data_IF_857520904536
#
_entry.id   IF_857520904536
#
_cell.length_a   1.000
_cell.length_b   1.000
_cell.length_c   1.000
_cell.angle_alpha   90.00
_cell.angle_beta   90.00
_cell.angle_gamma   90.00
#
_symmetry.space_group_name_H-M   'P 1'
#
loop_
_entity.id
_entity.type
_entity.pdbx_description
1 polymer ?
#
# COMPACT_ATOMS: atom_id res chain seq x y z
N UNK A 1 -119.52 -55.06 -57.55
CA UNK A 1 -118.90 -54.13 -58.05
C UNK A 1 -118.21 -54.95 -59.06
N UNK A 2 -118.77 -54.64 -60.41
CA UNK A 2 -117.65 -55.00 -61.34
C UNK A 2 -116.36 -53.53 -62.19
N UNK A 3 -115.46 -53.74 -61.92
CA UNK A 3 -114.76 -52.21 -61.73
C UNK A 3 -114.56 -52.31 -63.61
N UNK A 4 -115.39 -51.55 -64.26
CA UNK A 4 -115.46 -51.21 -65.76
C UNK A 4 -113.88 -51.47 -66.28
N UNK A 5 -113.33 -52.21 -67.18
CA UNK A 5 -112.28 -52.17 -68.02
C UNK A 5 -111.30 -50.65 -67.94
N UNK A 6 -112.32 -49.92 -68.41
CA UNK A 6 -111.92 -48.09 -67.98
C UNK A 6 -110.87 -48.05 -66.63
N UNK A 7 -111.59 -47.75 -65.85
CA UNK A 7 -111.18 -48.08 -64.16
C UNK A 7 -110.13 -48.49 -64.17
N UNK A 8 -109.77 -50.30 -64.81
CA UNK A 8 -108.37 -50.83 -64.52
C UNK A 8 -107.28 -50.31 -65.43
N UNK A 9 -107.41 -49.24 -66.36
CA UNK A 9 -106.42 -48.89 -67.51
C UNK A 9 -106.12 -47.97 -66.64
N UNK A 10 -107.20 -46.88 -66.25
CA UNK A 10 -106.58 -45.58 -65.98
C UNK A 10 -105.80 -45.99 -64.28
N UNK A 11 -106.33 -47.09 -63.55
CA UNK A 11 -105.44 -47.35 -62.20
C UNK A 11 -103.89 -47.68 -62.70
N UNK A 12 -103.72 -48.64 -63.78
CA UNK A 12 -102.20 -49.10 -64.21
C UNK A 12 -102.01 -47.51 -64.84
N UNK A 13 -101.59 -46.45 -65.54
CA UNK A 13 -102.05 -45.83 -66.01
C UNK A 13 -101.00 -44.73 -64.73
N UNK A 14 -101.85 -44.33 -63.81
CA UNK A 14 -101.63 -43.76 -62.81
C UNK A 14 -100.56 -43.93 -61.71
N UNK A 15 -100.34 -45.01 -61.48
CA UNK A 15 -99.43 -46.57 -60.84
C UNK A 15 -98.14 -46.31 -61.35
N UNK A 16 -98.15 -46.96 -62.82
CA UNK A 16 -96.69 -46.77 -63.63
C UNK A 16 -96.47 -45.33 -64.21
N UNK A 17 -96.87 -44.13 -63.73
CA UNK A 17 -96.20 -43.21 -63.76
C UNK A 17 -95.48 -42.66 -62.45
N UNK A 18 -95.92 -43.27 -61.74
CA UNK A 18 -95.87 -42.93 -60.25
C UNK A 18 -94.03 -43.73 -60.08
N UNK A 19 -94.46 -44.95 -60.67
CA UNK A 19 -93.06 -45.53 -60.43
C UNK A 19 -91.90 -45.28 -61.12
N UNK A 20 -92.24 -44.90 -63.12
CA UNK A 20 -91.06 -44.24 -63.48
C UNK A 20 -90.55 -42.78 -63.31
N UNK A 21 -91.33 -42.06 -62.45
CA UNK A 21 -91.11 -40.84 -61.79
C UNK A 21 -89.68 -41.11 -60.77
N UNK A 22 -89.66 -41.94 -60.52
CA UNK A 22 -88.57 -42.62 -59.26
C UNK A 22 -87.26 -43.34 -59.80
N UNK A 23 -87.29 -43.91 -61.11
CA UNK A 23 -86.21 -44.33 -62.10
C UNK A 23 -85.24 -43.15 -62.00
N UNK A 24 -83.71 -43.57 -62.16
CA UNK A 24 -83.03 -41.79 -62.27
C UNK A 24 -82.53 -42.83 -63.61
N UNK A 25 -82.53 -41.63 -64.71
CA UNK A 25 -82.21 -42.09 -66.06
C UNK A 25 -80.44 -41.87 -65.64
N UNK A 26 -79.87 -41.55 -65.08
CA UNK A 26 -78.12 -40.91 -64.99
C UNK A 26 -78.07 -42.52 -64.17
N UNK A 27 -78.28 -43.25 -63.54
CA UNK A 27 -78.18 -44.88 -63.19
C UNK A 27 -77.44 -45.35 -64.41
N UNK A 28 -77.99 -45.33 -65.17
CA UNK A 28 -77.74 -46.29 -66.66
C UNK A 28 -77.10 -45.16 -67.80
N UNK A 29 -76.09 -44.56 -67.62
CA UNK A 29 -75.54 -43.56 -68.25
C UNK A 29 -74.64 -44.03 -69.29
N UNK A 30 -74.82 -44.14 -70.89
CA UNK A 30 -74.02 -45.24 -71.60
C UNK A 30 -74.55 -45.95 -71.99
N UNK A 31 -75.57 -46.35 -71.30
CA UNK A 31 -76.23 -47.84 -71.58
C UNK A 31 -77.42 -47.90 -72.61
N UNK A 32 -77.38 -48.54 -74.12
CA UNK A 32 -78.49 -47.95 -74.94
C UNK A 32 -79.92 -49.27 -74.80
N UNK A 33 -80.84 -49.01 -75.20
CA UNK A 33 -81.65 -50.13 -74.84
C UNK A 33 -82.70 -50.39 -76.05
N UNK A 34 -83.55 -51.45 -76.21
CA UNK A 34 -84.42 -51.57 -77.48
C UNK A 34 -83.43 -53.14 -78.43
N UNK A 35 -84.07 -53.40 -79.55
CA UNK A 35 -83.47 -54.37 -80.49
C UNK A 35 -82.54 -53.71 -80.97
N UNK A 36 -82.33 -52.33 -81.80
CA UNK A 36 -80.98 -52.12 -82.34
C UNK A 36 -80.50 -51.33 -81.59
N UNK A 37 -80.51 -51.02 -80.29
CA UNK A 37 -79.74 -49.90 -79.25
C UNK A 37 -79.72 -48.61 -79.31
N UNK A 38 -80.81 -48.26 -79.87
CA UNK A 38 -81.33 -47.01 -80.00
C UNK A 38 -82.33 -45.83 -79.09
N UNK A 39 -82.21 -46.54 -78.04
CA UNK A 39 -82.64 -45.66 -77.15
C UNK A 39 -81.99 -45.93 -75.83
N UNK A 40 -81.28 -44.11 -75.57
CA UNK A 40 -81.12 -44.13 -73.85
C UNK A 40 -82.15 -44.08 -72.97
N UNK A 41 -81.76 -44.99 -71.49
CA UNK A 41 -82.61 -44.78 -70.59
C UNK A 41 -83.29 -43.42 -70.53
N UNK A 42 -82.93 -42.27 -70.57
CA UNK A 42 -84.29 -40.83 -70.86
C UNK A 42 -85.37 -40.95 -71.88
N UNK A 43 -84.67 -41.29 -73.10
CA UNK A 43 -85.77 -42.06 -73.91
C UNK A 43 -86.42 -42.84 -74.30
N UNK A 44 -86.20 -43.85 -73.26
CA UNK A 44 -87.18 -44.85 -72.84
C UNK A 44 -88.03 -44.72 -71.88
N UNK A 45 -88.04 -43.61 -71.10
CA UNK A 45 -88.41 -43.42 -69.75
C UNK A 45 -89.41 -42.27 -70.48
N UNK A 46 -88.97 -41.20 -71.04
CA UNK A 46 -89.95 -40.35 -71.54
C UNK A 46 -91.01 -40.94 -72.98
N UNK A 47 -90.63 -42.08 -73.81
CA UNK A 47 -91.19 -42.69 -74.70
C UNK A 47 -92.31 -43.70 -73.78
N UNK A 48 -92.36 -43.86 -72.76
CA UNK A 48 -92.54 -44.58 -71.95
C UNK A 48 -94.14 -43.88 -71.09
N UNK A 49 -93.91 -42.70 -70.69
CA UNK A 49 -94.89 -41.54 -70.54
C UNK A 49 -95.54 -40.96 -71.23
N UNK A 50 -94.89 -40.89 -72.79
CA UNK A 50 -95.68 -40.66 -74.06
C UNK A 50 -96.96 -41.25 -73.85
N UNK A 51 -96.65 -42.89 -74.41
CA UNK A 51 -97.34 -44.07 -74.12
C UNK A 51 -98.91 -43.89 -73.23
N UNK A 52 -98.26 -43.98 -72.09
CA UNK A 52 -99.37 -43.53 -70.76
C UNK A 52 -100.12 -42.28 -70.89
N UNK A 53 -99.58 -41.16 -71.36
CA UNK A 53 -100.39 -39.64 -71.97
C UNK A 53 -101.55 -40.24 -73.31
N UNK A 54 -101.11 -41.37 -74.02
CA UNK A 54 -102.06 -41.51 -75.32
C UNK A 54 -103.02 -42.21 -75.01
N UNK A 55 -102.81 -43.48 -73.29
CA UNK A 55 -103.96 -44.08 -73.22
C UNK A 55 -104.75 -43.37 -71.98
N UNK A 56 -104.25 -42.38 -70.99
CA UNK A 56 -104.85 -41.54 -70.29
C UNK A 56 -105.83 -40.56 -71.33
N UNK A 57 -105.29 -40.03 -72.65
CA UNK A 57 -106.13 -39.60 -73.11
C UNK A 57 -107.40 -40.09 -74.21
N UNK A 58 -106.89 -41.39 -74.60
CA UNK A 58 -107.67 -42.49 -74.88
C UNK A 58 -108.86 -42.58 -73.91
N UNK A 59 -108.65 -42.66 -72.77
CA UNK A 59 -110.08 -43.39 -71.57
C UNK A 59 -110.41 -41.95 -71.76
N UNK A 60 -109.59 -40.95 -71.25
CA UNK A 60 -111.03 -39.29 -70.83
C UNK A 60 -111.94 -39.48 -71.54
N UNK A 61 -111.81 -39.30 -73.24
CA UNK A 61 -112.93 -39.23 -74.28
C UNK A 61 -113.74 -40.78 -74.40
N UNK A 62 -114.11 -41.13 -72.59
CA UNK A 62 -114.84 -42.21 -72.47
C UNK A 62 -115.86 -42.79 -73.68
N UNK A 63 -116.77 -41.76 -73.95
CA UNK A 63 -117.47 -42.03 -75.18
C UNK A 63 -117.37 -42.25 -76.38
N UNK A 64 -115.85 -42.08 -76.89
CA UNK A 64 -115.53 -42.30 -78.13
C UNK A 64 -114.54 -43.28 -78.15
N UNK A 65 -114.23 -43.60 -76.60
CA UNK A 65 -113.57 -44.60 -76.57
C UNK A 65 -114.18 -46.34 -76.44
N UNK A 66 -115.40 -45.90 -76.43
CA UNK A 66 -116.36 -47.20 -75.95
C UNK A 66 -116.72 -47.40 -77.80
N UNK A 67 -116.85 -46.22 -78.52
CA UNK A 67 -116.99 -46.14 -79.84
C UNK A 67 -116.04 -46.96 -80.96
N UNK A 68 -114.38 -46.51 -80.73
CA UNK A 68 -113.57 -46.82 -81.14
C UNK A 68 -112.83 -48.20 -80.64
N UNK A 69 -113.36 -48.88 -79.55
CA UNK A 69 -112.48 -50.33 -78.99
C UNK A 69 -113.34 -51.02 -78.67
N UNK A 70 -113.05 -52.31 -78.56
CA UNK A 70 -113.63 -53.72 -78.30
C UNK A 70 -113.24 -53.56 -77.07
N UNK A 71 -114.42 -54.95 -76.51
CA UNK A 71 -113.87 -55.31 -74.87
C UNK A 71 -112.95 -55.97 -75.31
N UNK A 72 -112.41 -56.95 -76.18
CA UNK A 72 -111.09 -57.25 -76.30
C UNK A 72 -110.15 -56.91 -76.36
N UNK A 73 -109.69 -55.89 -77.31
CA UNK A 73 -108.90 -54.57 -77.16
C UNK A 73 -108.47 -54.18 -75.98
N UNK A 74 -109.18 -53.56 -75.21
CA UNK A 74 -109.70 -53.26 -73.68
C UNK A 74 -109.21 -54.62 -72.56
N UNK A 75 -109.61 -55.31 -72.88
CA UNK A 75 -108.49 -56.21 -72.02
C UNK A 75 -107.25 -56.51 -72.17
N UNK A 76 -106.94 -56.59 -73.75
CA UNK A 76 -105.76 -57.00 -73.93
C UNK A 76 -104.83 -55.63 -73.49
N UNK A 77 -104.78 -54.47 -73.43
CA UNK A 77 -104.48 -52.86 -72.83
C UNK A 77 -104.55 -53.41 -71.78
N UNK A 78 -105.23 -53.62 -70.76
CA UNK A 78 -105.20 -53.93 -69.20
C UNK A 78 -104.10 -55.10 -69.09
N UNK A 79 -104.21 -56.21 -69.83
CA UNK A 79 -103.10 -57.05 -69.66
C UNK A 79 -101.64 -56.53 -70.13
N UNK A 80 -101.53 -55.80 -70.85
CA UNK A 80 -99.80 -55.02 -71.50
C UNK A 80 -99.73 -54.24 -70.45
N UNK A 81 -100.94 -53.35 -70.04
CA UNK A 81 -100.36 -52.00 -69.12
C UNK A 81 -99.90 -53.37 -67.48
N UNK A 82 -100.83 -54.27 -67.20
CA UNK A 82 -99.94 -54.60 -66.22
C UNK A 82 -98.58 -55.71 -65.83
N UNK A 83 -97.82 -56.24 -67.22
CA UNK A 83 -96.97 -56.39 -67.53
C UNK A 83 -95.67 -55.83 -67.74
N UNK A 84 -96.35 -54.16 -68.56
CA UNK A 84 -95.05 -52.92 -68.01
C UNK A 84 -94.99 -52.40 -66.63
N UNK A 85 -96.27 -52.22 -65.68
CA UNK A 85 -96.01 -52.05 -64.57
C UNK A 85 -94.81 -52.86 -63.98
N UNK A 86 -94.66 -54.15 -63.83
CA UNK A 86 -93.93 -55.33 -63.32
C UNK A 86 -92.64 -54.76 -64.08
N UNK A 87 -92.28 -54.72 -65.74
CA UNK A 87 -90.76 -54.45 -65.82
C UNK A 87 -90.88 -53.00 -64.88
N UNK A 88 -91.19 -52.46 -64.99
CA UNK A 88 -91.06 -50.85 -64.41
C UNK A 88 -90.85 -50.94 -62.94
N UNK A 89 -91.47 -51.91 -62.47
CA UNK A 89 -90.84 -51.87 -60.64
C UNK A 89 -89.50 -52.91 -60.63
N UNK A 90 -89.46 -53.70 -61.73
CA UNK A 90 -88.00 -54.49 -61.93
C UNK A 90 -86.79 -53.44 -62.50
N UNK A 91 -87.25 -52.21 -63.03
CA UNK A 91 -86.52 -51.54 -63.69
C UNK A 91 -85.23 -52.06 -65.04
N UNK A 92 -86.24 -52.94 -65.43
CA UNK A 92 -85.74 -53.49 -66.76
C UNK A 92 -86.09 -52.74 -67.86
N UNK A 93 -85.48 -52.30 -68.32
CA UNK A 93 -85.35 -50.82 -69.62
C UNK A 93 -85.69 -51.82 -71.04
N UNK A 94 -85.07 -53.10 -70.85
CA UNK A 94 -85.19 -53.56 -72.13
C UNK A 94 -86.02 -54.16 -72.24
N UNK A 95 -87.12 -54.60 -70.76
CA UNK A 95 -88.43 -55.22 -71.41
C UNK A 95 -89.30 -54.15 -71.19
N UNK A 96 -89.12 -53.26 -70.71
CA UNK A 96 -90.47 -51.47 -70.55
C UNK A 96 -89.87 -51.74 -72.60
N UNK A 97 -88.71 -51.45 -73.07
CA UNK A 97 -89.06 -51.23 -74.62
C UNK A 97 -89.49 -52.05 -75.75
N UNK A 98 -89.59 -53.33 -75.21
CA UNK A 98 -90.23 -54.52 -75.84
C UNK A 98 -91.97 -54.05 -75.76
N UNK A 99 -92.28 -53.77 -74.55
CA UNK A 99 -93.38 -53.82 -74.30
C UNK A 99 -94.49 -52.69 -74.52
N UNK A 100 -93.32 -51.14 -75.14
CA UNK A 100 -93.91 -50.18 -75.68
C UNK A 100 -93.65 -50.69 -76.83
N UNK A 101 -93.39 -51.12 -77.69
CA UNK A 101 -92.65 -51.12 -78.88
C UNK A 101 -94.22 -52.48 -79.42
N UNK A 102 -94.49 -53.25 -78.13
CA UNK A 102 -96.37 -53.82 -78.69
C UNK A 102 -96.93 -52.69 -78.42
N UNK A 103 -97.43 -51.79 -77.50
CA UNK A 103 -98.10 -51.11 -77.48
C UNK A 103 -98.20 -49.70 -78.74
N UNK A 104 -97.33 -49.56 -79.22
CA UNK A 104 -97.37 -48.83 -79.47
C UNK A 104 -97.95 -48.57 -81.32
N UNK A 105 -98.02 -49.66 -81.97
CA UNK A 105 -99.23 -49.92 -83.14
C UNK A 105 -100.69 -50.16 -82.72
N UNK A 106 -100.90 -50.34 -81.49
CA UNK A 106 -102.40 -50.70 -80.82
C UNK A 106 -102.76 -49.24 -80.68
N UNK A 107 -102.03 -48.32 -79.81
CA UNK A 107 -102.77 -46.75 -80.14
C UNK A 107 -102.40 -45.92 -81.58
N UNK A 108 -101.50 -46.34 -82.19
CA UNK A 108 -101.64 -45.80 -84.01
C UNK A 108 -103.26 -45.70 -84.18
N UNK A 109 -103.47 -46.91 -84.33
CA UNK A 109 -104.85 -47.20 -84.97
C UNK A 109 -106.13 -46.01 -84.57
N UNK A 110 -105.60 -45.42 -83.51
CA UNK A 110 -106.66 -44.94 -82.92
C UNK A 110 -106.23 -43.35 -82.96
N UNK A 111 -105.21 -42.91 -83.67
CA UNK A 111 -105.35 -41.33 -83.73
C UNK A 111 -104.85 -40.39 -83.01
N UNK A 112 -104.97 -40.68 -81.75
CA UNK A 112 -104.32 -40.43 -80.70
C UNK A 112 -104.01 -38.76 -80.42
N UNK A 113 -102.00 -38.99 -81.69
CA UNK A 113 -101.43 -38.16 -81.56
C UNK A 113 -101.71 -36.68 -82.37
N UNK A 114 -103.02 -36.93 -82.75
CA UNK A 114 -103.96 -35.54 -83.95
C UNK A 114 -104.67 -35.52 -83.34
N UNK A 115 -104.84 -36.17 -82.24
CA UNK A 115 -106.30 -35.60 -80.75
C UNK A 115 -106.44 -34.11 -80.48
N UNK A 116 -107.71 -33.43 -80.70
CA UNK A 116 -107.54 -32.10 -79.46
C UNK A 116 -107.34 -31.94 -78.37
N UNK A 117 -107.65 -33.50 -77.22
CA UNK A 117 -107.40 -33.60 -75.82
C UNK A 117 -105.41 -33.78 -75.92
N UNK A 118 -104.86 -33.84 -77.16
CA UNK A 118 -103.36 -34.23 -77.00
C UNK A 118 -102.88 -32.56 -77.63
N UNK A 119 -103.36 -31.65 -77.89
CA UNK A 119 -103.12 -30.62 -78.27
C UNK A 119 -102.82 -29.60 -77.26
N UNK A 120 -104.30 -30.07 -76.55
CA UNK A 120 -104.55 -28.88 -74.95
C UNK A 120 -103.31 -29.63 -74.09
N UNK A 121 -102.78 -30.80 -73.99
CA UNK A 121 -102.03 -31.43 -72.86
C UNK A 121 -100.83 -30.27 -73.13
N UNK A 122 -100.45 -30.66 -74.62
CA UNK A 122 -99.26 -29.82 -75.17
C UNK A 122 -99.14 -28.17 -75.11
N UNK A 123 -100.27 -27.79 -75.16
CA UNK A 123 -100.14 -26.40 -75.31
C UNK A 123 -99.99 -26.21 -73.40
N UNK A 124 -100.59 -27.24 -72.95
CA UNK A 124 -100.36 -27.13 -71.28
C UNK A 124 -98.82 -26.92 -70.59
N UNK A 125 -98.22 -27.70 -71.35
CA UNK A 125 -96.99 -27.79 -71.05
C UNK A 125 -96.08 -26.90 -71.65
N UNK A 126 -95.92 -26.11 -72.60
CA UNK A 126 -95.53 -24.92 -73.13
C UNK A 126 -95.61 -23.82 -71.90
N UNK A 127 -96.88 -23.73 -71.72
CA UNK A 127 -97.17 -22.81 -70.53
C UNK A 127 -96.69 -23.35 -69.28
N UNK A 128 -96.28 -24.32 -68.92
CA UNK A 128 -95.13 -24.90 -67.75
C UNK A 128 -93.85 -24.66 -68.15
N UNK A 129 -93.55 -24.52 -68.81
CA UNK A 129 -92.22 -24.57 -69.54
C UNK A 129 -92.09 -23.09 -69.21
N UNK A 130 -92.73 -22.06 -70.28
CA UNK A 130 -92.80 -20.78 -70.05
C UNK A 130 -92.33 -19.94 -68.87
N UNK A 131 -93.47 -20.68 -67.96
CA UNK A 131 -93.02 -20.34 -66.21
C UNK A 131 -92.05 -20.95 -66.11
N UNK A 132 -91.23 -22.14 -66.11
CA UNK A 132 -90.15 -22.84 -65.36
C UNK A 132 -89.14 -21.82 -65.89
N UNK A 133 -88.78 -21.25 -67.51
CA UNK A 133 -88.60 -20.77 -67.89
C UNK A 133 -87.72 -19.16 -67.19
N UNK A 134 -89.19 -18.74 -67.06
CA UNK A 134 -89.35 -17.16 -65.59
C UNK A 134 -88.73 -17.41 -64.19
N UNK A 135 -89.25 -18.48 -63.88
CA UNK A 135 -88.19 -18.97 -62.27
C UNK A 135 -86.59 -19.13 -62.55
N UNK A 136 -86.49 -19.53 -63.85
CA UNK A 136 -85.10 -19.65 -64.06
C UNK A 136 -83.70 -18.43 -64.52
N UNK A 137 -85.01 -17.44 -65.14
CA UNK A 137 -84.25 -16.09 -65.26
C UNK A 137 -83.85 -15.22 -63.72
N UNK A 138 -84.66 -15.39 -63.13
CA UNK A 138 -85.03 -14.78 -62.02
C UNK A 138 -84.10 -15.24 -60.91
N UNK A 139 -84.13 -16.51 -61.03
CA UNK A 139 -83.00 -17.42 -60.03
C UNK A 139 -81.60 -17.01 -60.45
N UNK A 140 -81.42 -16.67 -62.03
CA UNK A 140 -80.11 -16.25 -62.37
C UNK A 140 -79.39 -14.81 -62.13
N UNK A 141 -80.79 -13.65 -62.50
CA UNK A 141 -80.66 -12.45 -61.49
C UNK A 141 -79.91 -12.62 -60.53
N UNK A 142 -80.97 -13.12 -59.44
CA UNK A 142 -80.32 -13.40 -57.95
C UNK A 142 -79.23 -13.81 -57.48
N UNK A 143 -78.81 -15.00 -58.28
CA UNK A 143 -76.74 -15.14 -58.13
C UNK A 143 -76.04 -14.42 -58.73
N UNK A 144 -76.42 -13.59 -59.70
CA UNK A 144 -75.92 -12.35 -59.98
C UNK A 144 -75.63 -11.01 -59.69
N UNK A 145 -76.37 -11.07 -58.61
CA UNK A 145 -76.54 -9.98 -57.34
C UNK A 145 -75.55 -10.69 -56.25
N UNK A 146 -75.75 -11.80 -55.84
CA UNK A 146 -74.95 -12.14 -54.85
C UNK A 146 -73.72 -12.56 -55.11
N UNK A 147 -73.09 -12.31 -56.78
CA UNK A 147 -71.92 -12.51 -56.84
C UNK A 147 -71.11 -11.41 -56.83
N UNK A 148 -72.12 -10.19 -56.97
CA UNK A 148 -71.74 -9.20 -57.09
C UNK A 148 -71.23 -8.47 -55.44
N UNK A 149 -71.80 -9.06 -54.37
CA UNK A 149 -72.05 -9.05 -52.88
C UNK A 149 -70.92 -9.82 -52.83
N UNK A 150 -70.51 -10.87 -52.97
CA UNK A 150 -69.01 -12.11 -52.79
C UNK A 150 -67.93 -10.87 -53.08
N UNK A 151 -67.76 -10.55 -54.39
CA UNK A 151 -66.48 -9.98 -55.13
C UNK A 151 -66.66 -8.81 -54.02
N UNK A 152 -67.17 -7.79 -53.86
CA UNK A 152 -67.61 -6.95 -52.86
C UNK A 152 -66.51 -6.78 -51.21
N UNK A 153 -67.13 -8.39 -50.60
CA UNK A 153 -66.99 -8.59 -49.54
C UNK A 153 -65.26 -9.62 -49.23
N UNK A 154 -64.97 -10.32 -50.48
CA UNK A 154 -63.43 -10.29 -51.03
C UNK A 154 -63.03 -9.37 -51.13
N UNK A 155 -62.99 -8.39 -51.88
CA UNK A 155 -62.23 -6.93 -51.91
C UNK A 155 -62.15 -6.40 -50.46
N UNK A 156 -62.96 -6.24 -49.32
CA UNK A 156 -62.67 -5.66 -48.19
C UNK A 156 -62.11 -6.31 -47.46
N UNK A 157 -62.11 -7.96 -47.73
CA UNK A 157 -61.43 -9.16 -46.94
C UNK A 157 -60.09 -8.87 -46.88
N UNK A 158 -59.20 -8.83 -48.54
CA UNK A 158 -58.27 -8.59 -48.84
C UNK A 158 -57.53 -7.32 -49.02
N UNK A 159 -58.52 -6.26 -48.39
CA UNK A 159 -57.53 -4.54 -47.97
C UNK A 159 -57.01 -5.21 -46.26
N UNK A 160 -58.47 -5.84 -45.49
CA UNK A 160 -57.73 -6.06 -44.08
C UNK A 160 -56.99 -7.13 -44.17
N UNK A 161 -56.37 -8.13 -44.38
CA UNK A 161 -55.67 -8.94 -44.72
C UNK A 161 -54.33 -8.32 -44.90
N UNK A 162 -53.98 -6.81 -46.00
CA UNK A 162 -53.00 -6.83 -46.45
C UNK A 162 -52.59 -5.31 -45.05
N UNK A 163 -53.56 -4.81 -44.52
CA UNK A 163 -53.58 -4.23 -43.68
C UNK A 163 -52.94 -4.89 -42.07
N UNK A 164 -53.54 -6.23 -42.03
CA UNK A 164 -52.94 -6.97 -41.07
C UNK A 164 -51.34 -7.49 -40.93
N UNK A 165 -50.72 -8.04 -42.52
CA UNK A 165 -49.73 -7.74 -42.63
C UNK A 165 -48.82 -6.64 -42.77
N UNK A 166 -49.24 -5.86 -42.75
CA UNK A 166 -48.32 -4.81 -42.61
C UNK A 166 -47.86 -4.53 -40.89
N UNK A 167 -49.14 -4.40 -40.17
CA UNK A 167 -49.22 -4.59 -38.54
C UNK A 167 -48.66 -5.59 -38.31
N UNK A 168 -48.07 -6.71 -38.73
CA UNK A 168 -47.25 -7.99 -38.16
C UNK A 168 -45.73 -7.63 -38.62
N UNK A 169 -45.61 -7.06 -39.87
CA UNK A 169 -44.03 -6.91 -39.73
C UNK A 169 -43.58 -5.38 -39.12
N UNK A 170 -44.38 -4.87 -38.70
CA UNK A 170 -44.49 -3.86 -37.79
C UNK A 170 -44.32 -4.32 -35.99
N UNK A 171 -45.01 -5.38 -36.13
CA UNK A 171 -44.64 -6.27 -34.67
C UNK A 171 -42.92 -7.02 -34.50
N UNK A 172 -42.73 -7.42 -35.84
CA UNK A 172 -41.89 -8.06 -35.92
C UNK A 172 -40.35 -7.24 -35.75
N UNK A 173 -40.90 -6.30 -35.79
CA UNK A 173 -39.80 -5.10 -36.16
C UNK A 173 -39.84 -4.62 -34.42
N UNK A 174 -40.38 -4.22 -33.90
CA UNK A 174 -40.78 -4.02 -32.37
C UNK A 174 -39.93 -4.78 -31.64
N UNK A 175 -40.88 -6.17 -31.51
CA UNK A 175 -39.99 -7.58 -31.22
C UNK A 175 -38.25 -7.63 -31.18
N UNK A 176 -37.42 -7.01 -32.51
CA UNK A 176 -36.72 -7.47 -32.45
C UNK A 176 -35.53 -6.22 -31.83
N UNK A 177 -36.44 -4.67 -31.92
CA UNK A 177 -35.84 -3.83 -31.09
C UNK A 177 -35.82 -4.15 -29.56
N UNK A 178 -36.61 -4.55 -29.02
CA UNK A 178 -36.90 -5.17 -27.85
C UNK A 178 -35.90 -5.96 -27.41
N UNK A 179 -35.29 -7.08 -28.08
CA UNK A 179 -34.51 -8.17 -28.20
C UNK A 179 -33.08 -7.44 -27.56
N UNK A 180 -33.20 -6.50 -28.75
CA UNK A 180 -31.64 -5.49 -28.69
C UNK A 180 -31.43 -4.81 -26.95
N UNK A 181 -32.70 -4.24 -26.61
CA UNK A 181 -32.89 -3.61 -25.94
C UNK A 181 -32.53 -4.61 -24.35
N UNK A 182 -32.88 -5.57 -24.72
CA UNK A 182 -32.71 -6.90 -23.50
C UNK A 182 -31.41 -7.29 -23.04
N UNK A 183 -30.92 -7.45 -24.47
CA UNK A 183 -29.48 -7.60 -24.37
C UNK A 183 -28.29 -6.32 -24.17
N UNK A 184 -28.61 -5.32 -24.35
CA UNK A 184 -28.21 -4.46 -23.52
C UNK A 184 -28.55 -3.88 -22.12
N UNK A 185 -29.63 -4.11 -22.03
CA UNK A 185 -30.03 -4.47 -20.65
C UNK A 185 -29.39 -5.30 -19.47
N UNK A 186 -29.29 -6.89 -20.49
CA UNK A 186 -28.34 -7.56 -19.73
C UNK A 186 -26.67 -7.65 -19.27
N UNK A 187 -26.01 -6.61 -20.89
CA UNK A 187 -25.27 -6.47 -20.50
C UNK A 187 -24.72 -5.04 -18.93
N UNK A 188 -25.67 -4.63 -19.40
CA UNK A 188 -24.99 -3.23 -18.09
C UNK A 188 -25.02 -4.11 -16.45
N UNK A 189 -26.23 -5.28 -16.64
CA UNK A 189 -26.40 -5.78 -15.19
C UNK A 189 -25.15 -6.46 -14.91
N UNK A 190 -24.57 -7.28 -15.94
CA UNK A 190 -23.10 -7.85 -15.42
C UNK A 190 -22.11 -6.81 -15.50
N UNK A 191 -22.41 -5.57 -16.40
CA UNK A 191 -21.28 -4.67 -15.30
C UNK A 191 -21.50 -3.83 -14.24
N UNK A 192 -22.78 -3.89 -13.45
CA UNK A 192 -23.33 -3.75 -12.33
C UNK A 192 -22.53 -4.45 -11.35
N UNK A 193 -22.65 -5.87 -12.05
CA UNK A 193 -22.29 -7.19 -11.07
C UNK A 193 -21.07 -6.77 -10.62
N UNK A 194 -19.89 -6.31 -11.84
CA UNK A 194 -18.27 -5.91 -11.20
C UNK A 194 -18.20 -5.12 -10.91
N UNK A 195 -18.50 -3.89 -11.04
CA UNK A 195 -18.76 -2.73 -10.09
C UNK A 195 -18.99 -2.87 -8.49
N UNK A 196 -19.79 -3.76 -8.53
CA UNK A 196 -20.50 -4.33 -7.65
C UNK A 196 -19.45 -5.54 -6.60
N UNK A 197 -18.43 -6.23 -7.26
CA UNK A 197 -17.45 -6.98 -6.63
C UNK A 197 -15.75 -6.13 -6.30
N UNK A 198 -15.61 -5.55 -7.79
CA UNK A 198 -14.85 -4.44 -7.21
C UNK A 198 -14.92 -3.46 -5.69
N UNK A 199 -16.11 -3.15 -5.83
CA UNK A 199 -16.29 -2.10 -4.58
C UNK A 199 -16.56 -2.96 -3.28
N UNK A 200 -16.62 -4.44 -3.12
CA UNK A 200 -16.94 -4.75 -1.89
C UNK A 200 -15.08 -5.45 -2.06
N UNK A 201 -14.25 -5.52 -2.92
CA UNK A 201 -12.95 -5.40 -2.71
C UNK A 201 -12.37 -4.45 -2.24
N UNK A 202 -12.71 -2.98 -2.82
CA UNK A 202 -11.97 -1.86 -2.45
C UNK A 202 -12.56 -1.50 -0.84
N UNK A 203 -13.61 -2.22 -0.23
CA UNK A 203 -14.05 -2.31 1.20
C UNK A 203 -13.26 -2.41 1.76
N UNK A 204 -13.10 -3.95 1.60
CA UNK A 204 -12.10 -5.38 2.43
C UNK A 204 -10.76 -4.07 2.26
N UNK A 205 -10.03 -4.10 1.38
CA UNK A 205 -8.91 -2.99 1.13
C UNK A 205 -8.46 -2.15 2.05
N UNK A 206 -9.56 -1.18 2.21
CA UNK A 206 -9.30 -0.04 3.05
C UNK A 206 -9.96 0.20 4.36
N UNK A 207 -10.85 -1.46 4.70
CA UNK A 207 -10.47 -1.60 6.58
C UNK A 207 -9.26 -2.02 6.67
N UNK A 208 -8.55 -2.96 5.63
CA UNK A 208 -7.36 -3.25 5.71
C UNK A 208 -6.14 -2.20 6.24
N UNK A 209 -6.15 -1.31 5.78
CA UNK A 209 -5.50 0.23 5.49
C UNK A 209 -5.83 0.65 6.58
N UNK A 210 -7.25 0.78 6.97
CA UNK A 210 -7.62 1.72 8.00
C UNK A 210 -6.90 0.90 9.32
N UNK A 211 -6.99 -0.17 9.90
CA UNK A 211 -6.30 -1.21 11.07
C UNK A 211 -5.07 -0.79 10.91
N UNK A 212 -3.84 -0.72 9.73
CA UNK A 212 -2.48 -0.55 9.39
C UNK A 212 -2.26 1.05 10.01
N UNK A 213 -3.44 2.26 9.28
CA UNK A 213 -3.09 3.18 9.86
C UNK A 213 -3.33 3.61 11.49
N UNK A 214 -4.44 2.76 12.73
CA UNK A 214 -4.82 2.72 13.11
C UNK A 214 -3.34 2.09 14.12
N UNK A 215 -2.43 1.29 13.87
CA UNK A 215 -1.26 0.96 14.48
C UNK A 215 -0.21 1.49 14.27
N UNK A 216 -0.22 2.24 13.01
CA UNK A 216 0.95 2.84 13.32
C UNK A 216 0.85 4.31 13.76
N UNK A 217 -0.78 4.79 13.72
CA UNK A 217 -0.92 5.82 14.85
C UNK A 217 -0.56 5.68 16.30
N UNK A 218 -0.92 4.41 16.77
CA UNK A 218 -0.21 3.72 18.52
C UNK A 218 0.98 3.52 18.34
N UNK A 219 1.97 3.86 17.48
CA UNK A 219 3.54 3.59 17.23
C UNK A 219 4.36 5.08 17.03
N UNK A 220 3.31 5.89 16.79
CA UNK A 220 3.49 7.29 17.02
C UNK A 220 3.35 8.20 18.41
N UNK A 221 2.47 7.67 18.60
CA UNK A 221 1.61 8.24 20.09
C UNK A 221 2.79 7.44 21.07
N UNK A 222 3.23 6.15 20.75
CA UNK A 222 4.57 5.79 22.21
C UNK A 222 5.63 6.39 21.43
N UNK A 223 6.08 6.85 20.30
CA UNK A 223 7.24 7.57 20.22
C UNK A 223 7.41 8.68 21.02
N UNK A 224 5.96 9.36 20.69
CA UNK A 224 6.01 10.82 21.33
C UNK A 224 6.16 10.67 22.66
N UNK A 225 5.43 9.72 23.83
CA UNK A 225 5.32 9.70 24.68
C UNK A 225 7.41 9.55 25.59
N UNK A 226 7.71 8.87 24.60
CA UNK A 226 9.08 8.48 24.97
C UNK A 226 10.37 9.75 24.26
N UNK A 227 9.66 10.40 23.67
CA UNK A 227 10.25 11.62 23.23
C UNK A 227 9.66 12.69 24.16
N UNK A 228 9.07 12.80 24.86
CA UNK A 228 8.52 14.07 26.48
C UNK A 228 9.41 12.88 27.23
N UNK A 229 9.33 11.58 27.84
CA UNK A 229 10.68 10.70 28.72
C UNK A 229 12.01 11.14 28.70
N UNK A 230 12.15 11.72 26.71
CA UNK A 230 13.71 11.92 26.94
C UNK A 230 14.23 13.09 27.51
N UNK A 231 13.34 14.05 26.75
CA UNK A 231 13.35 15.75 27.19
C UNK A 231 12.91 15.69 28.85
N UNK A 232 12.20 15.69 29.43
CA UNK A 232 12.73 15.37 30.81
C UNK A 232 13.86 14.38 31.28
N UNK A 233 14.00 13.89 30.82
CA UNK A 233 15.93 13.38 31.42
C UNK A 233 16.73 14.35 30.95
N UNK A 234 16.65 14.78 29.85
CA UNK A 234 17.79 15.71 29.30
C UNK A 234 17.74 16.94 30.24
N UNK A 235 16.66 17.66 30.56
CA UNK A 235 16.55 19.07 31.94
C UNK A 235 17.04 18.70 32.98
N UNK A 236 17.11 16.95 33.65
CA UNK A 236 17.45 16.61 34.66
C UNK A 236 19.25 16.66 34.27
N UNK A 237 19.61 16.19 33.25
CA UNK A 237 21.04 16.14 33.53
C UNK A 237 21.88 17.57 32.62
N UNK A 238 20.98 18.34 32.30
CA UNK A 238 21.40 19.98 32.23
C UNK A 238 21.61 20.38 33.36
N UNK A 239 20.32 20.23 34.29
CA UNK A 239 20.46 20.68 35.50
C UNK A 239 21.63 19.97 36.46
N UNK A 240 22.19 18.91 36.42
CA UNK A 240 22.77 18.09 36.72
C UNK A 240 24.54 19.07 36.48
N UNK A 241 24.31 18.79 35.42
CA UNK A 241 25.48 19.73 34.44
C UNK A 241 26.03 20.69 35.15
N UNK A 242 25.03 21.53 35.46
CA UNK A 242 25.13 22.97 35.77
C UNK A 242 25.73 23.26 37.22
N UNK A 243 25.17 22.03 38.14
CA UNK A 243 25.79 22.06 39.27
C UNK A 243 27.04 21.19 39.40
N UNK A 244 27.22 20.83 38.98
CA UNK A 244 28.37 20.14 38.68
C UNK A 244 29.76 21.36 38.61
N UNK A 245 29.71 22.16 37.18
CA UNK A 245 30.47 23.14 36.71
C UNK A 245 30.35 24.14 37.84
N UNK A 246 29.00 24.32 38.60
CA UNK A 246 29.19 25.34 40.02
C UNK A 246 30.16 24.76 40.67
N UNK A 247 30.18 23.42 41.34
CA UNK A 247 30.81 22.84 42.11
C UNK A 247 32.36 22.64 41.32
N UNK A 248 32.79 23.13 40.26
CA UNK A 248 34.27 22.23 39.71
C UNK A 248 34.82 24.34 40.10
N UNK A 249 33.95 25.45 39.35
CA UNK A 249 34.30 26.57 39.50
C UNK A 249 34.88 26.76 41.19
N UNK A 250 33.37 26.86 42.05
CA UNK A 250 34.60 26.72 43.50
C UNK A 250 35.26 26.28 43.69
N UNK A 251 35.79 24.69 43.73
CA UNK A 251 37.00 23.97 43.97
C UNK A 251 38.23 24.87 43.32
N UNK A 252 38.05 25.11 42.35
CA UNK A 252 39.19 25.81 41.45
C UNK A 252 39.05 27.01 42.26
N UNK A 253 38.43 27.65 42.51
CA UNK A 253 38.68 29.08 43.20
C UNK A 253 39.12 28.85 44.89
N UNK A 254 38.79 27.88 45.33
CA UNK A 254 39.25 27.33 46.86
C UNK A 254 40.63 26.96 46.54
N UNK A 255 40.88 26.03 45.69
CA UNK A 255 42.49 25.57 45.16
C UNK A 255 43.43 26.80 45.18
N UNK A 256 42.96 27.95 44.10
CA UNK A 256 43.61 29.41 44.40
C UNK A 256 44.06 29.78 45.40
N UNK A 257 43.01 29.83 46.10
CA UNK A 257 43.38 30.61 47.13
C UNK A 257 43.96 30.02 48.15
N UNK A 258 44.05 28.89 48.17
CA UNK A 258 44.94 28.22 48.86
C UNK A 258 46.52 28.10 48.51
N UNK A 259 46.80 28.14 47.49
CA UNK A 259 48.15 28.11 46.36
C UNK A 259 48.52 29.44 46.71
N UNK A 260 47.82 30.64 46.64
CA UNK A 260 48.48 32.11 47.50
C UNK A 260 48.67 32.12 48.54
N UNK A 261 47.96 30.99 49.82
CA UNK A 261 48.37 31.17 51.52
C UNK A 261 49.56 30.70 51.33
N UNK A 262 49.29 29.17 50.39
CA UNK A 262 51.29 28.83 50.69
C UNK A 262 52.42 29.76 49.67
N UNK A 263 51.95 29.54 49.33
CA UNK A 263 53.42 30.82 48.41
C UNK A 263 53.56 32.03 49.62
N UNK A 264 52.57 32.71 50.68
CA UNK A 264 52.43 33.78 51.18
C UNK A 264 53.44 33.03 52.40
N UNK A 265 53.35 31.89 53.26
CA UNK A 265 54.06 30.98 54.06
C UNK A 265 55.34 31.08 53.71
N UNK A 266 55.65 30.64 52.38
CA UNK A 266 56.71 29.96 52.02
C UNK A 266 57.85 31.23 51.96
N UNK A 267 56.99 32.62 51.64
CA UNK A 267 57.95 33.99 51.27
C UNK A 267 58.16 34.49 52.96
N UNK A 268 57.59 34.13 53.74
CA UNK A 268 57.48 34.27 55.28
C UNK A 268 58.44 33.36 55.76
N UNK A 269 58.54 32.30 55.91
CA UNK A 269 59.58 31.24 56.34
C UNK A 269 60.70 31.51 55.66
N UNK A 270 61.05 31.92 54.77
CA UNK A 270 62.66 32.03 53.80
C UNK A 270 63.02 33.49 54.33
N UNK A 271 62.19 34.47 54.94
CA UNK A 271 62.44 36.05 55.30
C UNK A 271 62.66 35.78 56.73
N UNK A 272 62.61 34.82 57.67
CA UNK A 272 63.02 34.65 58.76
C UNK A 272 63.96 33.67 59.17
N UNK A 273 64.12 32.94 58.03
CA UNK A 273 65.38 31.93 58.25
C UNK A 273 67.00 32.80 57.98
N UNK A 274 66.63 33.55 56.77
CA UNK A 274 67.71 34.78 56.51
C UNK A 274 68.56 35.42 57.50
N UNK A 275 66.94 36.13 57.60
CA UNK A 275 67.41 37.22 59.23
C UNK A 275 67.91 36.21 60.16
N UNK A 276 67.84 35.32 60.34
CA UNK A 276 68.25 34.36 62.11
C UNK A 276 69.40 34.52 61.77
N UNK A 277 70.53 33.97 60.56
CA UNK A 277 71.80 33.13 60.27
C UNK A 277 72.74 34.55 60.35
N UNK A 278 72.29 35.63 59.55
CA UNK A 278 73.48 36.49 58.84
C UNK A 278 73.85 37.31 60.64
N UNK A 279 72.72 37.52 61.11
CA UNK A 279 72.99 38.68 62.35
C UNK A 279 73.35 37.49 63.39
N UNK A 280 73.34 35.94 63.91
CA UNK A 280 73.88 35.48 64.54
C UNK A 280 75.60 35.45 64.74
N UNK A 281 75.74 35.01 63.21
CA UNK A 281 77.07 34.88 62.88
C UNK A 281 78.09 35.92 63.16
N UNK A 282 77.85 36.93 62.22
CA UNK A 282 78.87 38.42 62.92
C UNK A 282 78.59 39.09 64.52
N UNK A 283 77.64 38.62 65.37
CA UNK A 283 77.20 39.12 66.45
C UNK A 283 78.27 38.18 67.58
N UNK A 284 78.79 36.98 66.84
CA UNK A 284 79.56 36.27 68.00
C UNK A 284 80.95 36.66 67.16
N UNK A 285 81.23 36.81 66.45
CA UNK A 285 83.16 37.33 65.90
C UNK A 285 82.87 38.80 66.34
N UNK A 286 82.38 39.59 66.43
CA UNK A 286 82.52 40.23 66.68
C UNK A 286 82.93 40.61 68.55
N UNK A 287 81.85 39.69 69.01
CA UNK A 287 82.27 39.63 70.62
C UNK A 287 83.71 38.56 71.29
N UNK A 288 84.18 37.79 70.02
CA UNK A 288 85.41 37.22 70.61
C UNK A 288 86.83 38.15 69.75
N UNK A 289 86.57 38.93 69.50
CA UNK A 289 87.76 40.14 68.58
C UNK A 289 87.03 40.92 70.32
N UNK A 290 86.52 41.44 70.61
CA UNK A 290 86.25 42.79 71.62
C UNK A 290 86.90 41.50 72.96
N UNK A 291 86.69 40.92 73.05
CA UNK A 291 87.41 40.29 74.38
C UNK A 291 88.88 39.95 74.32
N UNK A 292 89.38 39.75 72.88
CA UNK A 292 90.65 39.45 72.59
C UNK A 292 91.44 40.88 72.57
N UNK A 293 90.70 42.31 72.49
CA UNK A 293 91.26 43.57 72.36
C UNK A 293 91.72 43.60 74.01
N UNK A 294 91.13 43.46 74.90
CA UNK A 294 91.75 43.66 76.38
C UNK A 294 93.17 43.56 76.00
N UNK A 295 94.13 44.68 75.96
CA UNK A 295 95.35 44.16 75.37
C UNK A 295 96.40 43.81 76.79
N UNK A 296 95.77 43.62 78.14
CA UNK A 296 95.79 43.10 79.14
C UNK A 296 96.47 41.52 79.10
N UNK A 297 96.52 40.81 77.89
CA UNK A 297 97.00 39.37 78.00
C UNK A 297 98.37 39.67 77.03
N UNK A 298 98.32 40.84 76.04
CA UNK A 298 99.70 41.02 75.17
C UNK A 298 100.50 41.77 76.37
N UNK A 299 100.50 42.23 76.74
CA UNK A 299 101.00 43.26 78.07
C UNK A 299 101.72 42.42 78.72
N UNK A 300 101.23 41.42 79.65
CA UNK A 300 101.38 40.16 80.68
C UNK A 300 102.92 39.48 79.81
N UNK A 301 103.11 39.08 78.58
CA UNK A 301 103.72 37.90 77.75
C UNK A 301 105.11 39.11 77.33
N UNK A 302 104.59 40.19 76.95
CA UNK A 302 105.92 41.21 76.97
C UNK A 302 106.46 41.99 77.84
N UNK A 303 105.89 42.18 79.18
CA UNK A 303 106.69 42.75 80.05
C UNK A 303 107.01 40.76 81.16
N UNK A 304 106.73 39.63 80.68
CA UNK A 304 107.81 38.71 81.74
C UNK A 304 108.57 38.23 80.42
N UNK A 305 108.65 38.78 79.12
CA UNK A 305 109.56 38.12 77.86
C UNK A 305 111.11 39.25 79.06
N UNK A 306 110.54 40.51 78.66
CA UNK A 306 111.54 41.67 79.23
C UNK A 306 112.20 41.54 80.43
N UNK A 307 111.56 40.90 81.39
CA UNK A 307 111.81 40.50 83.35
C UNK A 307 113.01 39.61 83.10
N UNK A 308 112.33 38.48 82.38
CA UNK A 308 113.61 37.00 82.04
C UNK A 308 115.03 37.47 81.35
N UNK A 309 114.67 38.73 80.04
CA UNK A 309 115.50 39.16 79.57
C UNK A 309 117.11 40.45 80.49
N UNK A 310 116.22 40.91 81.57
CA UNK A 310 116.60 41.51 82.11
C UNK A 310 117.60 40.54 83.32
N UNK A 311 116.96 39.62 83.94
CA UNK A 311 117.54 38.67 84.95
C UNK A 311 118.44 38.08 84.08
N UNK A 312 118.44 37.39 83.20
CA UNK A 312 119.99 37.13 82.32
C UNK A 312 120.87 38.08 82.37
N UNK A 313 120.84 39.54 82.07
CA UNK A 313 121.57 39.98 82.04
C UNK A 313 122.08 40.10 83.38
N UNK A 314 121.47 40.21 84.42
CA UNK A 314 121.45 40.44 85.87
C UNK A 314 122.65 39.43 86.19
N UNK A 315 122.11 38.32 86.21
CA UNK A 315 122.83 36.87 86.66
C UNK A 315 124.26 36.80 85.88
N UNK A 316 124.46 37.42 84.72
CA UNK A 316 125.73 37.42 83.83
C UNK A 316 126.41 38.43 84.35
N UNK A 317 126.11 39.47 84.45
CA UNK A 317 126.78 40.88 85.32
C UNK A 317 127.13 39.98 86.90
N UNK A 318 126.22 39.44 87.56
CA UNK A 318 126.72 38.79 88.79
C UNK A 318 128.32 38.06 88.96
N UNK A 319 127.84 37.16 87.69
CA UNK A 319 128.96 36.01 87.96
C UNK A 319 131.02 37.09 87.32
N UNK A 320 130.44 38.09 86.79
CA UNK A 320 131.77 38.52 86.67
C UNK A 320 132.39 39.43 87.22
N UNK A 321 131.66 40.11 88.67
CA UNK A 321 132.47 41.19 89.52
C UNK A 321 132.69 40.30 90.65
N UNK A 322 132.84 38.87 91.11
CA UNK A 322 133.11 38.27 92.33
C UNK A 322 134.20 37.76 92.40
N UNK A 323 134.85 37.85 93.31
CA UNK A 323 136.79 37.60 93.44
C UNK A 323 137.12 36.51 94.25
N UNK A 324 136.32 35.58 94.47
CA UNK A 324 136.47 34.69 95.47
C UNK A 324 135.35 33.36 95.38
N UNK A 325 135.78 32.60 93.87
CA UNK A 325 135.34 31.38 93.05
C UNK A 325 135.83 30.09 93.15
N UNK A 326 135.02 29.10 94.06
CA UNK A 326 135.20 27.91 93.72
C UNK A 326 133.77 27.35 91.81
N UNK A 327 135.51 26.38 92.00
CA UNK A 327 134.68 25.97 89.90
C UNK A 327 133.02 25.39 89.90
N UNK A 328 132.52 24.81 91.39
CA UNK A 328 131.54 24.07 91.10
C UNK A 328 130.35 25.51 91.00
N UNK A 329 130.79 26.73 91.48
CA UNK A 329 129.82 27.67 91.17
C UNK A 329 129.31 28.09 90.57
N UNK A 330 130.36 28.33 89.63
CA UNK A 330 130.41 29.01 87.93
C UNK A 330 129.63 28.46 86.72
N UNK A 331 130.08 26.89 87.19
CA UNK A 331 129.07 26.13 86.17
C UNK A 331 127.44 25.53 86.50
N UNK A 332 126.80 25.91 87.70
CA UNK A 332 125.30 26.22 87.90
C UNK A 332 125.44 27.32 88.11
N UNK A 333 125.62 29.00 87.68
CA UNK A 333 125.30 29.96 87.22
C UNK A 333 125.20 29.65 85.68
N UNK A 334 126.00 29.70 84.89
CA UNK A 334 126.45 29.30 83.66
C UNK A 334 125.48 28.51 83.10
N UNK A 335 124.95 27.93 83.69
CA UNK A 335 123.90 26.44 82.99
C UNK A 335 122.58 26.93 82.93
N UNK A 336 122.34 28.36 83.83
CA UNK A 336 120.72 29.15 83.92
C UNK A 336 120.56 30.16 83.36
N UNK A 337 121.50 30.71 82.27
CA UNK A 337 121.29 31.73 81.24
C UNK A 337 120.92 30.80 80.07
N UNK A 338 121.14 30.07 79.72
CA UNK A 338 120.08 29.42 78.64
C UNK A 338 118.75 29.09 78.59
N UNK A 339 118.57 28.71 80.05
CA UNK A 339 117.21 28.64 80.25
C UNK A 339 116.34 29.90 80.06
N UNK A 340 116.95 30.98 80.72
CA UNK A 340 116.09 32.59 80.58
C UNK A 340 115.61 32.86 79.44
N UNK A 341 117.12 32.51 78.31
CA UNK A 341 116.71 32.73 77.27
C UNK A 341 115.65 32.25 76.66
N UNK A 342 115.71 30.91 76.91
CA UNK A 342 114.33 29.91 75.72
C UNK A 342 112.87 30.78 77.18
N UNK A 343 113.08 30.79 77.97
CA UNK A 343 111.73 31.28 78.55
C UNK A 343 111.38 32.98 78.10
N UNK A 344 112.54 33.59 77.33
CA UNK A 344 111.94 34.99 76.94
C UNK A 344 111.51 34.21 74.85
N UNK A 345 112.52 33.59 74.79
CA UNK A 345 111.62 33.51 73.36
C UNK A 345 110.33 32.44 73.11
N UNK A 346 110.26 31.52 74.15
CA UNK A 346 108.86 30.67 74.17
C UNK A 346 107.79 32.21 74.70
N UNK A 347 107.90 33.39 75.76
CA UNK A 347 106.99 34.12 75.83
C UNK A 347 106.91 35.24 74.54
N UNK A 348 107.61 35.42 73.72
CA UNK A 348 107.72 36.17 72.03
C UNK A 348 107.04 35.16 71.27
N UNK A 349 107.32 33.45 71.41
CA UNK A 349 106.23 32.69 70.03
C UNK A 349 104.65 32.83 70.97
N UNK A 350 104.42 32.99 71.71
CA UNK A 350 103.12 33.36 72.39
C UNK A 350 102.36 34.56 72.13
N UNK A 351 103.75 35.40 72.14
CA UNK A 351 102.96 36.73 71.36
C UNK A 351 102.69 37.03 69.71
N UNK A 352 103.50 36.58 69.46
CA UNK A 352 103.27 36.58 67.87
C UNK A 352 101.82 35.46 67.49
N UNK A 353 101.71 34.24 67.88
CA UNK A 353 100.08 33.52 68.21
C UNK A 353 99.52 34.20 68.58
N UNK A 354 99.33 35.04 69.59
CA UNK A 354 98.04 35.79 69.79
C UNK A 354 97.87 36.93 69.39
N UNK A 355 98.64 37.62 68.63
CA UNK A 355 98.35 38.90 67.85
C UNK A 355 98.26 38.17 66.31
N UNK A 356 98.37 36.94 65.82
CA UNK A 356 97.83 36.47 64.71
C UNK A 356 96.88 35.55 64.96
N UNK A 357 96.18 35.22 66.06
CA UNK A 357 94.66 34.98 66.45
C UNK A 357 93.55 36.17 66.52
N UNK A 358 94.01 36.90 66.76
CA UNK A 358 93.48 38.38 66.62
C UNK A 358 93.02 38.70 65.44
N UNK A 359 94.03 39.17 65.02
CA UNK A 359 93.87 39.42 63.59
C UNK A 359 93.06 38.56 62.58
N UNK A 360 93.20 37.35 62.54
CA UNK A 360 92.13 36.18 62.04
C UNK A 360 90.65 36.54 62.45
N UNK A 361 90.61 36.63 64.05
CA UNK A 361 89.17 37.01 64.20
C UNK A 361 88.60 38.30 63.62
N UNK A 362 89.40 39.36 63.83
CA UNK A 362 88.98 40.76 63.25
C UNK A 362 89.07 40.63 61.50
N UNK A 363 89.52 40.02 60.87
CA UNK A 363 89.45 39.64 59.60
C UNK A 363 88.11 38.90 59.55
N UNK A 364 87.69 37.77 60.43
CA UNK A 364 86.39 37.23 60.03
C UNK A 364 85.21 37.97 60.74
N UNK A 365 85.43 39.09 61.56
CA UNK A 365 84.03 39.82 61.84
C UNK A 365 83.67 40.79 60.87
N UNK A 366 84.95 40.93 60.17
CA UNK A 366 84.79 42.26 58.79
C UNK A 366 83.84 41.41 57.68
N UNK A 367 84.63 40.00 57.73
CA UNK A 367 84.06 39.60 56.42
C UNK A 367 82.66 39.28 56.64
N UNK A 368 82.23 38.52 58.10
CA UNK A 368 80.82 38.28 58.77
C UNK A 368 79.86 40.09 58.64
N UNK A 369 80.36 40.88 58.83
CA UNK A 369 79.24 42.15 58.62
C UNK A 369 79.70 42.76 57.06
N UNK A 370 80.31 42.31 55.65
CA UNK A 370 80.77 42.47 54.56
C UNK A 370 79.19 41.80 53.72
N UNK A 371 78.84 40.39 54.77
CA UNK A 371 78.41 39.40 54.23
C UNK A 371 76.93 40.12 54.31
N UNK A 372 76.41 40.91 55.66
CA UNK A 372 75.34 41.61 55.77
C UNK A 372 74.85 42.61 54.94
N UNK A 373 76.20 43.26 54.66
CA UNK A 373 75.63 44.25 53.65
C UNK A 373 75.63 43.89 52.40
N UNK A 374 75.84 42.55 51.84
CA UNK A 374 75.60 42.47 50.42
C UNK A 374 74.56 41.52 50.25
N UNK A 375 74.17 40.89 51.56
CA UNK A 375 72.74 40.52 51.62
C UNK A 375 71.63 41.57 51.46
N UNK A 376 71.64 42.80 52.03
CA UNK A 376 70.85 44.16 51.91
C UNK A 376 70.84 44.06 50.42
N UNK A 377 71.78 44.54 49.86
CA UNK A 377 72.16 45.01 48.29
C UNK A 377 71.13 43.64 47.67
N UNK A 378 71.58 42.75 47.77
CA UNK A 378 71.01 41.16 46.50
C UNK A 378 69.48 41.04 46.94
N UNK A 379 68.65 41.89 48.01
CA UNK A 379 67.37 41.69 48.68
C UNK A 379 66.80 42.13 47.30
N UNK A 380 67.14 43.05 46.53
CA UNK A 380 66.12 43.96 45.63
C UNK A 380 66.10 43.47 44.09
N UNK A 381 66.76 42.21 43.80
CA UNK A 381 66.69 42.03 42.57
C UNK A 381 66.99 40.61 42.04
N UNK A 382 65.62 40.17 41.72
CA UNK A 382 65.12 38.50 41.49
C UNK A 382 66.03 37.60 40.51
N UNK A 383 67.64 38.21 40.13
CA UNK A 383 68.26 37.79 39.13
C UNK A 383 70.04 37.74 39.56
N UNK A 384 69.83 37.12 40.67
CA UNK A 384 71.32 36.13 40.67
C UNK A 384 72.08 35.51 41.93
N UNK A 385 71.28 35.01 41.49
CA UNK A 385 71.20 33.19 42.87
C UNK A 385 72.33 32.50 42.96
N UNK A 386 73.04 32.66 41.27
CA UNK A 386 74.33 32.03 41.45
C UNK A 386 75.45 32.89 41.87
N UNK A 387 75.59 33.94 41.76
CA UNK A 387 77.07 34.71 42.26
C UNK A 387 77.14 35.30 43.79
N UNK A 388 75.40 35.10 44.30
CA UNK A 388 75.28 35.42 45.68
C UNK A 388 75.66 33.76 45.96
N UNK A 389 75.51 32.86 45.79
CA UNK A 389 76.10 31.66 46.33
C UNK A 389 77.28 31.06 46.27
N UNK A 390 78.17 31.74 44.71
CA UNK A 390 79.08 30.84 44.86
C UNK A 390 80.12 32.25 45.64
N UNK A 391 79.66 33.55 46.47
CA UNK A 391 80.52 34.73 46.80
C UNK A 391 80.16 33.57 48.44
N UNK A 392 78.86 33.29 48.79
CA UNK A 392 78.69 32.74 50.24
C UNK A 392 79.36 31.53 50.34
N UNK A 393 79.37 30.68 49.62
CA UNK A 393 80.51 28.93 49.24
C UNK A 393 81.61 30.08 49.84
N UNK A 394 82.52 30.79 49.05
CA UNK A 394 83.62 31.29 49.12
C UNK A 394 83.90 31.73 50.44
N UNK A 395 83.10 32.55 51.36
CA UNK A 395 83.01 33.68 52.49
C UNK A 395 82.70 32.04 53.48
N UNK A 396 81.92 31.04 53.72
CA UNK A 396 81.98 30.06 54.35
C UNK A 396 83.27 29.35 54.51
N UNK A 397 83.83 29.05 53.12
CA UNK A 397 84.83 28.54 53.40
C UNK A 397 86.44 29.20 54.05
N UNK A 398 86.43 30.80 53.81
CA UNK A 398 86.93 31.11 54.18
C UNK A 398 87.45 31.62 55.85
N UNK A 399 85.89 31.35 56.38
CA UNK A 399 85.40 31.74 57.77
C UNK A 399 85.95 29.96 58.40
N UNK A 400 85.60 29.07 58.02
CA UNK A 400 86.34 27.68 58.17
C UNK A 400 87.73 27.10 58.56
N UNK A 401 88.79 28.58 57.87
CA UNK A 401 89.82 28.53 57.86
C UNK A 401 90.40 28.28 58.81
N UNK A 402 91.39 27.18 59.63
CA UNK A 402 92.39 27.32 60.91
C UNK A 402 92.85 28.65 60.88
N UNK A 403 92.83 29.20 62.50
CA UNK A 403 93.77 30.24 62.78
C UNK A 403 95.41 29.89 62.45
N UNK A 404 95.81 29.00 62.75
CA UNK A 404 96.52 28.54 63.10
C UNK A 404 97.87 28.50 61.67
N UNK A 405 97.23 28.09 60.91
CA UNK A 405 97.48 28.03 59.45
C UNK A 405 98.62 28.58 58.41
N UNK A 406 99.66 28.06 58.69
CA UNK A 406 100.88 28.84 57.75
C UNK A 406 100.42 29.23 56.23
N UNK A 407 100.46 30.09 56.29
CA UNK A 407 100.13 30.87 55.05
C UNK A 407 101.05 29.66 53.49
N UNK A 408 99.75 29.10 52.61
CA UNK A 408 100.52 28.32 51.39
C UNK A 408 101.12 29.33 50.68
N UNK A 409 102.04 29.41 49.90
CA UNK A 409 102.61 30.18 49.00
C UNK A 409 102.08 29.94 47.50
N UNK A 410 101.54 30.69 46.95
CA UNK A 410 101.15 30.70 44.97
C UNK A 410 100.85 28.77 44.75
N UNK A 411 99.77 29.63 44.47
CA UNK A 411 99.55 28.17 43.54
C UNK A 411 98.22 28.71 42.63
N UNK A 412 98.11 28.14 41.19
CA UNK A 412 97.52 28.70 40.27
C UNK A 412 95.58 28.79 40.28
N UNK A 413 94.74 29.38 40.40
CA UNK A 413 93.62 29.12 39.87
C UNK A 413 93.65 28.43 38.77
N UNK A 414 92.82 27.38 38.02
CA UNK A 414 92.88 26.66 36.91
C UNK A 414 91.36 26.62 36.63
N UNK A 415 90.68 27.71 35.56
CA UNK A 415 89.17 26.81 35.47
C UNK A 415 89.10 25.91 34.37
N UNK A 416 88.90 25.02 34.80
CA UNK A 416 88.20 23.97 33.49
C UNK A 416 86.43 24.32 33.44
N UNK A 417 86.19 24.80 32.67
CA UNK A 417 84.33 24.98 32.63
C UNK A 417 84.67 23.72 31.15
N UNK A 418 83.43 23.03 31.89
CA UNK A 418 83.15 21.40 31.55
C UNK A 418 82.02 21.96 30.39
N UNK A 419 81.95 21.89 29.09
CA UNK A 419 80.81 21.88 28.40
C UNK A 419 79.70 21.00 28.69
N UNK A 420 78.62 21.45 28.99
CA UNK A 420 77.49 20.39 28.61
C UNK A 420 76.81 20.95 27.20
N UNK A 421 77.18 19.91 25.96
CA UNK A 421 76.30 20.04 24.52
C UNK A 421 74.85 19.34 25.08
N UNK A 422 74.25 20.89 24.83
CA UNK A 422 72.16 20.71 24.34
C UNK A 422 72.13 19.55 22.82
N UNK A 423 71.72 18.52 22.69
CA UNK A 423 70.68 18.32 21.72
C UNK A 423 69.32 17.94 22.29
N UNK A 424 68.10 18.88 21.63
CA UNK A 424 67.51 18.88 22.07
C UNK A 424 67.22 18.86 20.30
N UNK A 425 66.56 17.64 19.76
CA UNK A 425 64.79 17.20 18.46
C UNK A 425 64.29 16.11 19.37
N UNK A 426 62.89 16.70 19.24
CA UNK A 426 61.95 15.65 18.92
C UNK A 426 61.00 15.25 20.31
N UNK A 427 60.16 16.27 20.94
CA UNK A 427 58.45 15.78 20.70
C UNK A 427 57.74 17.46 20.61
#
# INVERSE_FOLDING_TARGET
MSETTFKKINDYVKEIRGLLSKIKAKDYEGECFGPEKEFDARAVIEGAKAVLTDMAALIRSGKKCLQITTYQERSNIVGDLAELQDYVESHDLNKIVTKLNDLKPLLRSYGLRNSSARFEEFSLEISNLQILKGQLDERMEAIRVEQGEIESKLSEAVEKHNEAVELEKNFSATINSMNTRINSFNDAEENLKNIFDNADQISSELHELNKESEKQSDAINLFYKKIDGREAQLEKQEKKTQEYNETIENILEDNRNRVKEIEKIIAQAREALEYSTARGISAAFSEKYNEMKSGKAELFWVLGGAAFVLLAVAIGAWVFFDNEVTYKSILGRLSLVPILIAAAFFCASQFVKLNNIKEDYAFKSVLAKSLIGFSDQFSDNDSKGEEYNNFTRSLIAQIHRDPLGRKPIGGKINDKVGNIKTNFDQE
#
